data_IF_620970990743
#
_entry.id   IF_620970990743
#
_cell.length_a   1.000
_cell.length_b   1.000
_cell.length_c   1.000
_cell.angle_alpha   90.00
_cell.angle_beta   90.00
_cell.angle_gamma   90.00
#
_symmetry.space_group_name_H-M   'P 1'
#
loop_
_entity.id
_entity.type
_entity.pdbx_description
1 polymer ?
#
# COMPACT_ATOMS: atom_id res chain seq x y z
N UNK A 1 -8.96 -7.19 24.75
CA UNK A 1 -9.28 -7.21 23.37
C UNK A 1 -10.02 -6.24 22.69
N UNK A 2 -9.01 -5.63 21.33
CA UNK A 2 -9.80 -4.43 21.05
C UNK A 2 -11.05 -5.14 20.21
N UNK A 3 -11.69 -4.69 20.14
CA UNK A 3 -13.06 -4.94 19.30
C UNK A 3 -12.60 -5.07 17.80
N UNK A 4 -13.35 -5.90 16.71
CA UNK A 4 -12.71 -5.98 15.40
C UNK A 4 -13.28 -4.73 14.87
N UNK A 5 -14.62 -4.44 15.15
CA UNK A 5 -15.43 -3.17 14.35
C UNK A 5 -14.53 -1.92 15.04
N UNK A 6 -14.10 -1.89 15.91
CA UNK A 6 -13.32 -0.60 16.21
C UNK A 6 -12.54 0.10 15.54
N UNK A 7 -11.30 -1.56 15.12
CA UNK A 7 -10.32 -1.65 14.79
C UNK A 7 -10.52 -1.14 13.48
N UNK A 8 -11.52 -1.30 12.52
CA UNK A 8 -12.07 -1.54 11.29
C UNK A 8 -12.48 0.55 11.35
N UNK A 9 -12.67 0.91 12.19
CA UNK A 9 -13.21 2.61 11.98
C UNK A 9 -12.00 3.13 12.05
N UNK A 10 -11.10 3.08 13.20
CA UNK A 10 -10.10 3.51 13.34
C UNK A 10 -9.32 3.53 12.10
N UNK A 11 -8.80 2.07 11.27
CA UNK A 11 -8.21 2.37 10.19
C UNK A 11 -9.14 2.80 8.60
N UNK A 12 -10.30 3.40 8.52
CA UNK A 12 -10.95 4.46 7.86
C UNK A 12 -11.42 5.23 8.94
N UNK A 13 -10.72 6.35 9.82
CA UNK A 13 -10.86 7.19 10.05
C UNK A 13 -10.37 8.70 9.85
N UNK A 14 -11.31 10.05 10.05
CA UNK A 14 -10.63 11.08 9.17
C UNK A 14 -9.04 11.22 10.12
N UNK A 15 -8.89 10.72 11.32
CA UNK A 15 -7.94 11.06 11.89
C UNK A 15 -6.60 10.31 11.46
N UNK A 16 -6.92 9.19 11.19
CA UNK A 16 -5.73 8.50 10.24
C UNK A 16 -6.00 8.99 8.87
N UNK A 17 -6.30 10.07 8.28
CA UNK A 17 -6.05 10.65 7.37
C UNK A 17 -5.15 11.79 7.16
N UNK A 18 -5.10 12.25 8.71
CA UNK A 18 -4.10 13.55 8.77
C UNK A 18 -2.67 13.16 9.45
N UNK A 19 -2.66 11.48 9.32
CA UNK A 19 -1.29 10.46 9.80
C UNK A 19 -0.65 10.39 8.07
N UNK A 20 -1.52 9.65 7.31
CA UNK A 20 -0.84 10.01 5.96
C UNK A 20 -2.26 9.82 5.00
N UNK A 21 -2.28 10.97 4.21
CA UNK A 21 -3.33 11.20 3.09
C UNK A 21 -3.51 10.77 1.96
N UNK A 22 -4.35 9.65 1.80
CA UNK A 22 -4.37 9.13 0.83
C UNK A 22 -4.27 9.31 -0.68
N UNK A 23 -4.79 10.86 -0.40
CA UNK A 23 -5.38 11.72 -2.19
C UNK A 23 -3.92 11.94 -2.23
N UNK A 24 -2.83 12.12 -1.29
CA UNK A 24 -1.51 13.47 -1.09
C UNK A 24 -0.84 12.55 -2.03
N UNK A 25 -0.35 11.15 -1.02
CA UNK A 25 0.53 10.34 -1.56
C UNK A 25 0.15 9.91 -3.31
N UNK A 26 -1.08 9.99 -3.57
CA UNK A 26 -1.60 9.34 -4.73
C UNK A 26 -1.19 10.55 -6.03
N UNK A 27 -1.17 11.88 -5.53
CA UNK A 27 -1.09 12.85 -6.36
C UNK A 27 0.83 13.19 -6.32
N UNK A 28 1.62 12.63 -5.34
CA UNK A 28 2.86 12.61 -5.33
C UNK A 28 3.41 11.79 -6.56
N UNK A 29 3.06 10.92 -6.88
CA UNK A 29 3.58 9.71 -7.87
C UNK A 29 2.69 10.18 -9.19
N UNK A 30 2.44 10.87 -9.20
CA UNK A 30 1.32 10.98 -10.74
C UNK A 30 -0.04 10.18 -11.06
N UNK A 31 -0.71 9.56 -10.37
CA UNK A 31 -1.81 8.43 -11.03
C UNK A 31 -2.51 9.33 -12.04
N UNK A 32 -2.58 8.23 -12.80
CA UNK A 32 -3.55 8.98 -14.62
C UNK A 32 -4.89 7.97 -14.13
N UNK A 33 -5.68 7.97 -15.38
CA UNK A 33 -6.91 7.35 -15.25
C UNK A 33 -6.13 6.20 -16.15
N UNK A 34 -7.02 4.83 -16.06
CA UNK A 34 -7.19 4.01 -16.45
C UNK A 34 -5.68 2.86 -16.29
N UNK A 35 -4.72 3.17 -14.91
CA UNK A 35 -3.53 3.10 -14.79
C UNK A 35 -4.37 1.64 -14.35
N UNK A 36 -3.52 0.50 -13.83
CA UNK A 36 -3.62 -0.88 -12.84
C UNK A 36 -2.99 -0.29 -11.59
N UNK A 37 -3.21 -0.74 -10.56
CA UNK A 37 -2.30 -0.46 -9.46
C UNK A 37 -2.53 -1.51 -8.30
N UNK A 38 -2.11 -1.87 -7.51
CA UNK A 38 -2.25 -3.84 -6.53
C UNK A 38 -1.80 -2.53 -5.33
N UNK A 39 -2.56 -2.59 -4.24
CA UNK A 39 -2.62 -2.53 -2.88
C UNK A 39 -2.03 -3.13 -1.44
N UNK A 40 -1.14 -3.83 -1.68
CA UNK A 40 -0.39 -5.05 -0.69
C UNK A 40 -0.56 -4.78 0.45
N UNK A 41 -1.13 -5.41 1.50
CA UNK A 41 -1.84 -5.31 2.69
C UNK A 41 -2.62 -4.25 2.66
N UNK A 42 -4.06 -4.24 1.91
CA UNK A 42 -5.29 -3.18 1.28
C UNK A 42 -6.03 -2.98 3.08
N UNK A 43 -5.60 -4.20 4.02
CA UNK A 43 -6.95 -3.73 4.87
C UNK A 43 -8.59 -3.86 4.95
N UNK A 44 -9.27 -2.91 5.57
CA UNK A 44 -10.28 -2.29 4.90
C UNK A 44 -11.09 -1.39 3.77
N UNK A 45 -9.68 -1.54 3.21
CA UNK A 45 -9.78 -0.39 1.84
C UNK A 45 -9.08 1.12 2.08
N UNK A 46 -8.62 1.48 2.68
CA UNK A 46 -8.55 2.99 3.54
C UNK A 46 -7.16 3.59 2.03
N UNK A 47 -6.31 3.15 1.23
CA UNK A 47 -5.73 2.87 -0.25
C UNK A 47 -6.65 3.09 -1.32
N UNK A 48 -7.33 1.35 -1.17
CA UNK A 48 -7.84 1.00 -2.40
C UNK A 48 -8.71 1.88 -2.73
N UNK A 49 -9.78 2.34 -2.08
CA UNK A 49 -10.85 3.20 -2.73
C UNK A 49 -10.18 4.70 -3.09
N UNK A 50 -9.35 5.27 -2.19
CA UNK A 50 -8.90 6.33 -3.09
C UNK A 50 -7.84 6.51 -4.67
N UNK A 51 -7.24 4.89 -4.41
CA UNK A 51 -6.70 4.31 -5.59
C UNK A 51 -7.80 4.18 -6.85
N UNK A 52 -9.14 3.66 -6.37
CA UNK A 52 -9.94 3.16 -7.00
C UNK A 52 -10.40 4.47 -8.13
N UNK A 53 -10.71 5.29 -7.14
CA UNK A 53 -11.45 6.66 -7.67
C UNK A 53 -10.72 7.60 -8.46
N UNK A 54 -9.10 7.48 -7.97
CA UNK A 54 -8.21 8.18 -8.83
C UNK A 54 -7.78 7.38 -10.23
N UNK A 55 -7.78 6.54 -10.53
CA UNK A 55 -8.11 5.38 -11.97
C UNK A 55 -9.28 5.72 -12.56
N UNK A 56 -10.48 5.68 -11.81
CA UNK A 56 -11.57 5.52 -12.57
C UNK A 56 -11.86 4.34 -13.09
N UNK A 57 -12.94 4.56 -14.08
CA UNK A 57 -13.50 3.50 -14.42
C UNK A 57 -12.90 2.45 -15.43
N UNK A 58 -11.91 2.69 -15.83
CA UNK A 58 -10.68 2.17 -17.36
C UNK A 58 -10.10 1.98 -16.21
N UNK A 59 -9.58 1.98 -15.41
CA UNK A 59 -8.49 0.91 -14.47
C UNK A 59 -8.62 0.01 -13.70
N UNK A 60 -8.06 -0.07 -13.03
CA UNK A 60 -7.96 -2.01 -12.20
C UNK A 60 -7.06 -2.03 -10.80
N UNK A 61 -7.30 -1.79 -9.96
CA UNK A 61 -7.11 -2.14 -8.25
C UNK A 61 -7.02 -3.58 -7.91
N UNK A 62 -5.84 -3.97 -7.76
CA UNK A 62 -5.73 -5.04 -6.86
C UNK A 62 -6.01 -4.99 -5.56
N UNK A 63 -6.63 -5.37 -4.50
CA UNK A 63 -6.81 -5.12 -3.29
C UNK A 63 -6.46 -6.51 -2.54
N UNK A 64 -4.87 -6.66 -1.71
CA UNK A 64 -4.22 -7.85 -1.19
C UNK A 64 -4.50 -7.89 0.12
N UNK A 65 -4.64 -9.17 0.60
CA UNK A 65 -4.76 -8.81 2.41
C UNK A 65 -4.64 -10.28 2.96
N UNK A 66 -4.11 -11.11 3.64
CA UNK A 66 -4.54 -12.34 4.45
C UNK A 66 -5.52 -12.35 5.53
N UNK A 67 -5.73 -11.69 5.53
CA UNK A 67 -7.27 -11.34 7.02
C UNK A 67 -8.22 -11.16 6.11
N UNK A 68 -9.00 -12.32 6.27
CA UNK A 68 -10.47 -12.36 5.76
C UNK A 68 -11.49 -11.32 6.19
N UNK A 69 -11.09 -10.96 7.55
CA UNK A 69 -12.31 -10.08 7.84
C UNK A 69 -12.02 -8.65 7.59
N UNK A 70 -10.70 -8.28 7.16
CA UNK A 70 -10.72 -6.84 6.70
C UNK A 70 -10.99 -6.92 5.23
N UNK A 71 -11.00 -7.69 4.20
CA UNK A 71 -11.51 -8.39 2.93
C UNK A 71 -12.83 -7.58 3.10
N UNK A 72 -13.58 -8.38 3.47
CA UNK A 72 -14.85 -8.31 3.90
C UNK A 72 -15.36 -6.81 4.14
N UNK A 73 -14.63 -6.06 5.34
CA UNK A 73 -14.90 -4.68 5.43
C UNK A 73 -14.97 -4.04 4.14
N UNK A 74 -13.91 -4.58 3.17
CA UNK A 74 -13.20 -3.47 2.47
C UNK A 74 -14.38 -3.75 1.66
N UNK A 75 -15.45 -4.85 1.04
CA UNK A 75 -16.42 -5.09 0.48
C UNK A 75 -17.27 -4.14 0.88
N UNK A 76 -17.40 -3.84 1.77
CA UNK A 76 -18.66 -3.21 2.39
C UNK A 76 -18.12 -1.54 2.45
N UNK A 77 -16.73 -1.36 2.76
CA UNK A 77 -16.71 0.05 2.35
C UNK A 77 -16.69 0.04 0.64
N UNK A 78 -16.01 -0.51 -0.08
CA UNK A 78 -16.73 -0.53 -1.29
C UNK A 78 -17.80 0.27 -1.91
N UNK A 79 -19.32 -0.45 -1.90
CA UNK A 79 -20.31 -0.42 -1.48
C UNK A 79 -20.45 0.61 -1.00
N UNK A 80 -20.16 1.36 -0.12
CA UNK A 80 -20.08 2.85 0.61
C UNK A 80 -19.93 3.67 -0.11
N UNK A 81 -19.00 3.71 -0.56
CA UNK A 81 -17.89 4.36 -1.14
C UNK A 81 -18.60 5.24 -2.25
N UNK A 82 -19.39 5.03 -3.24
CA UNK A 82 -19.86 5.27 -4.45
C UNK A 82 -18.81 4.78 -6.17
N UNK A 83 -17.72 3.59 -5.69
CA UNK A 83 -16.87 2.97 -6.23
C UNK A 83 -17.59 1.93 -7.06
N UNK A 84 -17.53 1.66 -8.14
CA UNK A 84 -17.50 0.56 -9.29
C UNK A 84 -17.11 -0.35 -8.50
N UNK A 85 -17.59 -1.33 -7.84
CA UNK A 85 -16.94 -2.88 -7.44
C UNK A 85 -16.01 -3.69 -8.55
N UNK A 86 -16.71 -3.30 -9.82
CA UNK A 86 -15.71 -3.98 -10.97
C UNK A 86 -14.50 -3.84 -11.24
N UNK A 87 -14.21 -2.33 -10.99
CA UNK A 87 -12.71 -1.90 -11.19
C UNK A 87 -11.66 -2.47 -9.77
N UNK A 88 -12.21 -3.22 -9.01
CA UNK A 88 -11.47 -3.29 -7.77
C UNK A 88 -11.54 -4.96 -7.59
N UNK A 89 -10.31 -5.92 -7.59
CA UNK A 89 -9.73 -7.10 -7.55
C UNK A 89 -9.80 -7.69 -6.16
N UNK A 90 -10.03 -8.75 -5.49
CA UNK A 90 -10.20 -8.53 -3.49
C UNK A 90 -9.24 -9.51 -4.05
N UNK A 91 -8.11 -10.01 -3.54
CA UNK A 91 -7.20 -10.97 -3.29
C UNK A 91 -6.79 -11.69 -1.92
N UNK A 92 -7.53 -12.72 -1.43
CA UNK A 92 -7.03 -13.07 -0.45
C UNK A 92 -6.11 -13.72 -0.31
N UNK A 93 -4.63 -14.08 -0.10
CA UNK A 93 -3.47 -14.13 -0.21
C UNK A 93 -2.29 -13.16 0.66
N UNK A 94 -1.56 -14.48 0.75
CA UNK A 94 -0.12 -13.40 1.07
C UNK A 94 0.63 -12.28 -0.20
N UNK A 95 0.92 -11.20 0.20
CA UNK A 95 1.86 -10.02 -0.07
C UNK A 95 2.92 -10.96 -1.19
N UNK A 96 3.71 -11.94 -0.62
CA UNK A 96 4.44 -12.53 -1.59
C UNK A 96 3.72 -13.48 -2.42
N UNK A 97 2.60 -14.05 -2.40
CA UNK A 97 2.61 -14.71 -3.67
C UNK A 97 0.83 -14.17 -4.14
N UNK A 98 1.16 -13.05 -4.54
CA UNK A 98 -0.31 -12.24 -4.61
C UNK A 98 -1.32 -12.85 -5.92
N UNK A 99 -0.76 -13.85 -6.79
CA UNK A 99 -1.49 -14.64 -8.19
C UNK A 99 -2.01 -13.10 -9.51
N UNK A 100 -1.59 -11.98 -8.81
CA UNK A 100 -1.49 -10.97 -9.63
C UNK A 100 -0.68 -10.98 -11.26
N UNK A 101 -1.17 -10.98 -12.56
CA UNK A 101 -0.62 -11.52 -13.79
C UNK A 101 0.78 -10.39 -13.51
N UNK A 102 1.80 -11.40 -14.44
CA UNK A 102 3.39 -10.73 -14.12
C UNK A 102 3.37 -9.12 -15.22
N UNK A 103 4.24 -8.21 -14.79
CA UNK A 103 4.37 -6.93 -15.16
C UNK A 103 3.13 -6.35 -15.97
N UNK A 104 1.46 -6.40 -15.09
CA UNK A 104 0.74 -5.92 -15.04
C UNK A 104 0.78 -4.35 -14.48
N UNK A 105 1.15 -4.30 -13.29
CA UNK A 105 0.91 -3.20 -12.55
C UNK A 105 2.07 -2.07 -12.59
N UNK A 106 1.05 -1.04 -12.39
CA UNK A 106 1.71 0.47 -12.98
C UNK A 106 2.36 1.21 -11.66
N UNK A 107 1.31 0.71 -10.77
CA UNK A 107 1.89 1.47 -9.30
C UNK A 107 1.57 0.31 -8.37
N UNK A 108 2.61 -0.12 -7.68
CA UNK A 108 2.41 -0.78 -6.39
C UNK A 108 3.00 -0.23 -4.99
N UNK A 109 1.70 -0.14 -4.34
CA UNK A 109 1.33 0.49 -2.78
C UNK A 109 1.57 -0.53 -1.88
N UNK A 110 2.72 -0.12 -0.76
CA UNK A 110 2.12 -0.71 0.54
C UNK A 110 2.73 0.05 1.35
N UNK A 111 1.15 -0.11 2.15
CA UNK A 111 1.07 1.09 3.24
C UNK A 111 1.01 0.53 4.65
N UNK A 112 2.32 0.41 5.95
CA UNK A 112 2.16 -0.10 6.85
C UNK A 112 2.65 -1.54 6.76
N UNK A 113 3.26 -2.08 5.72
CA UNK A 113 3.50 -3.21 5.24
C UNK A 113 5.28 -3.85 5.54
N UNK A 114 5.53 -3.18 4.93
CA UNK A 114 7.26 -3.14 5.21
C UNK A 114 8.09 -3.66 6.31
N UNK A 115 7.51 -3.25 7.67
CA UNK A 115 8.00 -3.31 8.68
C UNK A 115 7.66 -5.06 9.55
N UNK A 116 6.37 -5.24 8.84
CA UNK A 116 5.84 -6.86 9.04
C UNK A 116 6.15 -7.63 8.23
N UNK A 117 6.56 -7.58 7.31
CA UNK A 117 7.61 -8.33 6.46
C UNK A 117 8.75 -9.42 6.58
N UNK A 118 8.04 -10.92 7.31
CA UNK A 118 9.13 -11.68 7.11
C UNK A 118 10.17 -12.03 6.04
N UNK A 119 9.52 -12.70 5.39
CA UNK A 119 10.60 -13.08 3.74
C UNK A 119 10.61 -11.45 3.19
N UNK A 120 11.53 -10.54 3.12
CA UNK A 120 11.78 -9.37 2.41
C UNK A 120 11.78 -9.89 1.10
N UNK A 121 12.81 -11.06 0.76
CA UNK A 121 13.29 -11.46 -0.43
C UNK A 121 12.33 -11.92 -1.06
N UNK A 122 11.50 -13.03 -0.65
CA UNK A 122 9.79 -13.78 -1.82
C UNK A 122 8.98 -12.24 -1.29
N UNK A 123 8.64 -11.23 -0.98
CA UNK A 123 8.00 -10.00 -0.96
C UNK A 123 8.45 -9.26 -2.29
N UNK A 124 9.51 -8.58 -2.42
CA UNK A 124 10.40 -8.12 -3.71
C UNK A 124 10.56 -8.65 -4.80
N UNK A 125 10.43 -10.10 -4.87
CA UNK A 125 10.20 -11.17 -6.05
C UNK A 125 8.82 -10.43 -6.42
N UNK A 126 7.99 -10.53 -5.51
CA UNK A 126 6.51 -10.81 -6.20
C UNK A 126 6.33 -9.59 -6.75
N UNK A 127 6.47 -8.38 -5.78
CA UNK A 127 6.65 -7.27 -6.05
C UNK A 127 7.04 -6.73 -7.07
N UNK A 128 8.57 -7.26 -7.70
CA UNK A 128 9.11 -7.00 -9.03
C UNK A 128 8.24 -7.92 -10.05
N UNK A 129 8.31 -8.70 -9.97
CA UNK A 129 7.11 -9.76 -10.98
C UNK A 129 5.90 -9.17 -11.72
N UNK A 130 5.05 -8.68 -10.46
CA UNK A 130 3.82 -7.99 -11.13
C UNK A 130 4.27 -6.80 -11.70
N UNK A 131 4.66 -6.06 -11.36
CA UNK A 131 5.75 -4.14 -11.49
C UNK A 131 5.67 -4.24 -13.23
N UNK A 132 5.42 -3.81 -13.98
CA UNK A 132 5.81 -3.14 -15.49
C UNK A 132 7.12 -2.34 -15.10
N UNK A 133 7.99 -2.64 -16.20
CA UNK A 133 9.25 -2.10 -15.73
C UNK A 133 8.92 -0.46 -15.74
N UNK A 134 8.29 -0.02 -15.68
CA UNK A 134 7.88 1.60 -15.41
C UNK A 134 7.39 1.99 -14.77
N UNK A 135 6.81 0.90 -13.95
CA UNK A 135 6.25 1.26 -12.69
C UNK A 135 6.96 1.54 -11.71
N UNK A 136 5.28 2.76 -10.82
CA UNK A 136 6.06 2.98 -9.55
C UNK A 136 5.74 1.93 -8.34
N UNK A 137 7.16 2.09 -7.16
CA UNK A 137 6.69 1.09 -6.05
C UNK A 137 6.45 2.50 -4.82
N UNK A 138 5.48 2.30 -4.13
CA UNK A 138 5.17 3.30 -2.94
C UNK A 138 5.19 2.42 -1.92
N UNK A 139 6.26 2.86 -0.39
CA UNK A 139 6.51 2.84 0.38
C UNK A 139 5.98 3.53 1.27
N UNK A 140 4.52 3.07 2.19
CA UNK A 140 4.38 4.58 3.41
C UNK A 140 4.41 3.46 4.51
N UNK A 141 5.77 4.04 5.48
CA UNK A 141 5.51 3.09 6.98
C UNK A 141 5.83 4.37 8.15
N UNK A 142 5.47 3.77 9.22
CA UNK A 142 5.93 4.76 10.51
C UNK A 142 7.76 5.31 10.46
N UNK A 143 7.62 6.35 10.44
CA UNK A 143 8.94 6.81 11.15
C UNK A 143 9.55 6.26 12.23
N UNK A 144 10.93 6.24 12.75
CA UNK A 144 10.92 5.00 13.35
C UNK A 144 11.52 6.24 14.90
N UNK A 145 10.24 7.14 15.31
CA UNK A 145 10.12 8.09 16.28
C UNK A 145 9.45 7.41 17.45
N UNK A 146 9.33 8.15 18.71
CA UNK A 146 8.28 7.88 19.67
C UNK A 146 6.96 8.24 19.19
N UNK A 147 6.09 7.87 19.28
CA UNK A 147 4.54 7.67 19.17
C UNK A 147 3.31 6.85 20.01
N UNK A 148 2.18 7.27 20.28
CA UNK A 148 1.14 7.04 21.43
C UNK A 148 0.86 5.59 20.46
N UNK A 149 0.91 6.18 19.12
CA UNK A 149 0.14 4.76 18.16
C UNK A 149 0.78 4.05 17.40
N UNK A 150 0.45 2.97 16.65
CA UNK A 150 1.55 2.26 15.70
C UNK A 150 2.50 1.13 16.40
N UNK A 151 3.09 0.68 15.77
CA UNK A 151 3.84 -0.53 16.38
C UNK A 151 5.09 -0.41 16.84
N UNK A 152 5.51 -1.45 17.83
CA UNK A 152 6.68 -0.52 18.81
C UNK A 152 7.70 -0.41 17.78
N UNK A 153 8.73 0.49 18.47
CA UNK A 153 9.38 1.25 17.93
C UNK A 153 10.71 0.38 17.21
N UNK A 154 10.90 -0.53 17.83
CA UNK A 154 11.88 -1.73 17.69
C UNK A 154 11.60 -2.47 16.39
N UNK A 155 10.34 -2.37 16.00
CA UNK A 155 9.86 -3.22 14.43
C UNK A 155 9.57 -2.11 13.29
N UNK A 156 9.91 -0.75 13.78
CA UNK A 156 10.12 0.36 12.64
C UNK A 156 11.52 0.08 12.23
N UNK A 157 11.05 0.70 10.87
CA UNK A 157 12.20 0.89 10.06
C UNK A 157 12.66 2.25 9.84
N UNK A 158 13.72 3.35 10.49
CA UNK A 158 14.17 4.31 9.99
C UNK A 158 13.80 4.51 8.15
N UNK A 159 13.89 5.92 7.84
CA UNK A 159 14.06 6.12 6.29
C UNK A 159 15.34 5.32 5.92
N UNK A 160 16.42 5.48 6.42
CA UNK A 160 17.43 5.09 5.68
C UNK A 160 17.51 3.48 5.69
N UNK A 161 17.20 3.10 6.78
CA UNK A 161 16.83 1.64 6.84
C UNK A 161 16.04 0.24 5.64
N UNK A 162 14.72 1.70 5.60
CA UNK A 162 13.94 1.00 4.49
C UNK A 162 14.83 1.13 2.90
N UNK A 163 15.19 2.66 3.11
CA UNK A 163 15.76 2.53 1.63
C UNK A 163 16.57 1.53 1.16
N UNK A 164 17.48 1.19 2.06
CA UNK A 164 18.83 0.13 1.93
C UNK A 164 18.04 -1.21 1.79
N UNK A 165 17.07 -1.43 1.85
CA UNK A 165 16.19 -2.72 2.24
C UNK A 165 15.20 -2.82 0.31
N UNK A 166 15.21 -1.61 0.29
CA UNK A 166 14.80 -1.15 -1.24
C UNK A 166 15.42 -1.28 -2.05
N UNK A 167 17.06 -0.51 -1.94
CA UNK A 167 17.95 -1.07 -2.70
C UNK A 167 18.18 -2.40 -3.06
N UNK A 168 18.93 -2.69 -1.95
CA UNK A 168 19.45 -4.33 -1.56
C UNK A 168 18.39 -5.13 -2.13
N UNK A 169 17.00 -4.98 -2.55
CA UNK A 169 15.97 -5.76 -3.48
C UNK A 169 15.49 -5.35 -4.96
N UNK A 170 16.76 -4.44 -5.34
CA UNK A 170 16.57 -3.95 -7.05
C UNK A 170 15.66 -2.51 -6.74
N UNK A 171 15.36 -1.64 -6.09
CA UNK A 171 14.93 -0.63 -6.25
C UNK A 171 15.55 0.33 -5.87
N UNK A 172 15.48 1.71 -6.52
CA UNK A 172 16.06 2.85 -6.31
C UNK A 172 14.80 4.01 -5.87
N UNK A 173 15.14 4.43 -4.63
CA UNK A 173 14.09 5.64 -4.04
C UNK A 173 14.73 6.85 -5.18
N UNK A 174 13.66 7.40 -5.86
CA UNK A 174 13.29 8.87 -6.75
C UNK A 174 13.33 9.49 -6.37
N UNK A 175 11.76 9.51 -4.92
CA UNK A 175 11.46 10.68 -3.93
C UNK A 175 11.34 10.25 -2.73
N UNK A 176 11.54 10.84 -1.85
CA UNK A 176 11.51 10.71 -0.32
C UNK A 176 10.29 12.11 0.05
N UNK A 177 9.26 11.98 0.93
CA UNK A 177 8.30 12.86 1.31
C UNK A 177 7.90 12.66 2.89
N UNK A 178 7.63 13.39 3.36
CA UNK A 178 6.91 12.81 4.90
C UNK A 178 5.32 12.79 4.41
N UNK A 179 4.80 11.69 4.67
CA UNK A 179 3.05 11.46 4.60
C UNK A 179 2.76 11.55 6.09
N UNK A 180 2.59 13.25 6.64
CA UNK A 180 2.37 13.44 7.42
C UNK A 180 3.13 13.39 8.77
N UNK A 181 3.30 13.40 10.43
CA UNK A 181 3.91 13.05 11.46
C UNK A 181 4.65 12.36 11.49
N UNK A 182 3.71 11.29 11.27
CA UNK A 182 4.65 9.89 12.15
C UNK A 182 4.28 8.89 10.81
N UNK A 183 4.70 9.25 9.74
CA UNK A 183 4.77 8.12 8.14
C UNK A 183 5.77 8.78 7.86
N UNK A 184 6.62 8.32 6.93
CA UNK A 184 7.28 8.39 5.69
C UNK A 184 6.80 8.18 4.23
N UNK A 185 6.92 8.36 3.41
CA UNK A 185 6.43 8.35 1.41
C UNK A 185 7.87 8.36 0.93
N UNK A 186 8.62 6.85 0.26
CA UNK A 186 9.58 6.54 -0.23
C UNK A 186 8.78 5.87 -1.95
N UNK A 187 8.97 7.19 -2.70
CA UNK A 187 8.56 6.67 -4.04
C UNK A 187 9.75 5.96 -4.89
N UNK A 188 9.60 5.18 -5.56
CA UNK A 188 10.48 4.33 -5.96
C UNK A 188 10.48 3.69 -7.62
N UNK A 189 11.72 3.10 -8.30
CA UNK A 189 11.27 2.45 -9.32
C UNK A 189 12.01 0.95 -9.45
N UNK A 190 11.68 -0.35 -10.10
CA UNK A 190 12.87 -0.66 -10.76
C UNK A 190 13.91 -0.58 -11.08
N UNK A 191 15.24 -0.98 -10.33
CA UNK A 191 16.16 -1.00 -10.69
C UNK A 191 16.48 -1.76 -12.46
N UNK A 192 17.10 -1.34 -13.30
CA UNK A 192 17.42 -2.38 -14.13
C UNK A 192 18.55 -3.37 -13.57
N UNK A 193 18.07 -4.51 -14.02
CA UNK A 193 19.14 -6.12 -13.69
C UNK A 193 19.80 -6.04 -15.42
#
# INVERSE_FOLDING_TARGET
MEDYGDRVKFFMSEERKQWHNPETILKNVGVVKGMTMADLGSGPGFFTIPMAKATGEKGLVYAVDTNVSMLNALKENIAMSGVDSRIIEIINSDVSHTGIPKGSVDIVLFANVLHEVEDRQAFFQEVRRISKPTAYIIDVDWKKIKTEHGPPLKERLSEDEAKQVLLENGFSVIKQTDAGPYHYELICKPTCI
#
